data_IF_804999930823
#
_entry.id   IF_804999930823
#
_cell.length_a   1.000
_cell.length_b   1.000
_cell.length_c   1.000
_cell.angle_alpha   90.00
_cell.angle_beta   90.00
_cell.angle_gamma   90.00
#
_symmetry.space_group_name_H-M   'P 1'
#
loop_
_entity.id
_entity.type
_entity.pdbx_description
1 polymer ?
#
# COMPACT_ATOMS: atom_id res chain seq x y z
N UNK A 1 -26.10 3.91 -6.14
CA UNK A 1 -25.82 4.73 -4.74
C UNK A 1 -25.45 3.39 -3.59
N UNK A 2 -26.55 2.78 -3.41
CA UNK A 2 -26.38 1.34 -2.64
C UNK A 2 -25.04 0.43 -2.59
N UNK A 3 -25.21 0.39 -3.89
CA UNK A 3 -24.06 -0.40 -4.96
C UNK A 3 -22.69 -0.34 -4.43
N UNK A 4 -22.54 1.30 -4.76
CA UNK A 4 -21.39 1.39 -4.78
C UNK A 4 -21.22 1.71 -2.72
N UNK A 5 -21.63 1.84 -2.05
CA UNK A 5 -21.66 1.70 -0.72
C UNK A 5 -21.31 0.56 -0.36
N UNK A 6 -22.03 -0.54 -0.89
CA UNK A 6 -21.28 -2.07 -0.38
C UNK A 6 -20.10 -1.67 -0.72
N UNK A 7 -19.32 -1.52 -1.90
CA UNK A 7 -18.36 -2.04 -2.48
C UNK A 7 -17.18 -0.99 -1.14
N UNK A 8 -17.64 0.01 -1.46
CA UNK A 8 -16.36 0.34 -0.61
C UNK A 8 -16.46 0.10 0.73
N UNK A 9 -17.61 -0.36 1.37
CA UNK A 9 -17.96 -1.29 2.62
C UNK A 9 -17.10 -2.84 2.80
N UNK A 10 -17.25 -3.27 1.61
CA UNK A 10 -16.74 -4.97 1.59
C UNK A 10 -15.13 -4.84 1.37
N UNK A 11 -14.73 -3.58 0.28
CA UNK A 11 -13.32 -3.38 0.30
C UNK A 11 -12.49 -2.39 1.19
N UNK A 12 -13.15 -1.75 2.17
CA UNK A 12 -12.64 -1.29 3.57
C UNK A 12 -12.61 -2.20 4.69
N UNK A 13 -13.84 -3.23 5.11
CA UNK A 13 -13.54 -4.28 5.95
C UNK A 13 -12.20 -5.48 5.30
N UNK A 14 -12.50 -5.76 4.17
CA UNK A 14 -11.53 -6.50 3.30
C UNK A 14 -9.73 -5.96 3.77
N UNK A 15 -9.96 -4.30 3.35
CA UNK A 15 -8.55 -3.59 3.50
C UNK A 15 -8.02 -3.95 5.65
N UNK A 16 -9.27 -4.03 6.38
CA UNK A 16 -9.16 -3.60 7.46
C UNK A 16 -8.17 -4.83 8.26
N UNK A 17 -8.58 -5.60 7.69
CA UNK A 17 -7.93 -7.18 8.37
C UNK A 17 -6.28 -6.88 8.18
N UNK A 18 -5.47 -7.05 9.58
CA UNK A 18 -4.41 -6.80 9.32
C UNK A 18 -3.22 -8.11 9.49
N UNK A 19 -2.92 -8.86 8.52
CA UNK A 19 -2.84 -10.20 8.54
C UNK A 19 -1.31 -9.81 9.15
N UNK A 20 -0.28 -9.12 9.17
CA UNK A 20 0.86 -9.20 10.06
C UNK A 20 0.46 -8.99 11.41
N UNK A 21 -0.39 -8.66 12.00
CA UNK A 21 -0.66 -8.17 13.14
C UNK A 21 -1.21 -9.80 13.68
N UNK A 22 -2.12 -10.30 13.04
CA UNK A 22 -2.31 -11.65 13.23
C UNK A 22 -1.18 -13.02 13.40
N UNK A 23 -0.79 -12.72 12.28
CA UNK A 23 0.49 -13.86 12.49
C UNK A 23 1.69 -13.60 13.33
N UNK A 24 1.77 -12.10 14.06
CA UNK A 24 2.56 -11.84 14.92
C UNK A 24 2.28 -12.31 16.38
N UNK A 25 0.95 -12.96 16.11
CA UNK A 25 0.36 -12.93 17.67
C UNK A 25 0.87 -14.83 17.88
N UNK A 26 0.32 -15.23 16.24
CA UNK A 26 1.01 -17.05 16.20
C UNK A 26 2.74 -16.94 16.26
N UNK A 27 3.25 -16.40 15.99
CA UNK A 27 4.55 -16.24 15.81
C UNK A 27 5.11 -15.52 17.69
N UNK A 28 4.38 -15.10 18.45
CA UNK A 28 4.43 -15.06 19.74
C UNK A 28 5.37 -13.22 19.79
N UNK A 29 5.05 -12.07 18.85
CA UNK A 29 6.14 -11.29 18.82
C UNK A 29 5.08 -9.80 18.60
N UNK A 30 5.48 -8.98 19.69
CA UNK A 30 5.07 -7.78 19.24
C UNK A 30 5.49 -6.81 18.17
N UNK A 31 5.29 -6.87 17.53
CA UNK A 31 5.32 -5.57 16.46
C UNK A 31 5.23 -4.43 16.83
N UNK A 32 4.61 -3.87 17.83
CA UNK A 32 5.30 -2.38 18.35
C UNK A 32 6.29 -2.46 18.65
N UNK A 33 7.44 -3.10 19.39
CA UNK A 33 8.67 -3.21 20.15
C UNK A 33 9.52 -3.40 18.66
N UNK A 34 9.21 -3.35 17.50
CA UNK A 34 10.24 -3.83 15.93
C UNK A 34 10.15 -2.58 15.34
N UNK A 35 11.31 -2.22 15.02
CA UNK A 35 11.67 -1.02 13.82
C UNK A 35 11.32 0.00 14.34
N UNK A 36 10.28 0.43 13.51
CA UNK A 36 9.62 1.72 13.72
C UNK A 36 8.13 1.50 14.09
N UNK A 37 7.90 0.36 14.82
CA UNK A 37 6.55 0.53 15.60
C UNK A 37 5.34 -0.08 14.10
N UNK A 38 5.57 -0.28 13.73
CA UNK A 38 4.53 -0.51 12.25
C UNK A 38 4.15 -2.12 12.52
N UNK A 39 2.57 -1.99 12.66
CA UNK A 39 1.79 -3.58 12.79
C UNK A 39 1.92 -3.86 11.24
N UNK A 40 3.05 -3.83 10.01
CA UNK A 40 3.22 -4.60 9.04
C UNK A 40 4.17 -5.43 8.59
N UNK A 41 3.88 -6.01 7.60
CA UNK A 41 4.81 -7.58 7.04
C UNK A 41 6.27 -7.14 7.27
N UNK A 42 7.06 -6.00 7.19
CA UNK A 42 7.94 -5.96 6.94
C UNK A 42 8.65 -6.10 8.41
N UNK A 43 7.83 -5.71 9.69
CA UNK A 43 8.57 -5.72 10.71
C UNK A 43 8.55 -7.33 11.20
N UNK A 44 7.22 -7.90 10.76
CA UNK A 44 6.74 -9.53 11.01
C UNK A 44 7.96 -9.45 10.47
N UNK A 45 8.50 -9.60 9.07
CA UNK A 45 10.07 -10.33 8.62
C UNK A 45 11.27 -10.12 9.40
N UNK A 46 11.20 -8.78 9.81
CA UNK A 46 12.84 -9.00 10.67
C UNK A 46 12.44 -9.81 12.09
N UNK A 47 11.07 -10.05 12.60
CA UNK A 47 10.77 -10.56 14.15
C UNK A 47 10.58 -11.65 14.42
N UNK A 48 9.99 -12.42 12.93
CA UNK A 48 9.60 -13.57 12.67
C UNK A 48 10.17 -14.48 11.67
N UNK A 49 10.94 -13.86 10.56
CA UNK A 49 11.55 -14.55 9.81
C UNK A 49 10.95 -14.67 8.35
N UNK A 50 11.41 -14.79 7.26
CA UNK A 50 11.05 -14.43 6.17
C UNK A 50 9.59 -15.26 5.81
N UNK A 51 9.47 -16.79 6.41
CA UNK A 51 7.88 -17.18 6.25
C UNK A 51 6.97 -16.76 6.49
N UNK A 52 6.77 -15.60 7.39
CA UNK A 52 5.63 -15.09 8.06
C UNK A 52 5.68 -13.79 7.64
N UNK A 53 6.76 -12.93 7.52
CA UNK A 53 6.83 -11.83 6.20
C UNK A 53 6.05 -11.98 4.99
N UNK A 54 6.93 -12.82 4.12
CA UNK A 54 6.15 -13.26 3.02
C UNK A 54 4.52 -13.42 2.75
N UNK A 55 4.55 -14.23 4.02
CA UNK A 55 2.75 -14.31 3.93
C UNK A 55 2.36 -13.63 3.92
N UNK A 56 2.64 -12.80 5.31
CA UNK A 56 1.16 -11.31 5.22
C UNK A 56 1.60 -10.27 4.18
N UNK A 57 2.67 -10.17 3.00
CA UNK A 57 2.54 -9.75 2.27
C UNK A 57 1.83 -9.92 1.12
N UNK A 58 2.01 -11.45 1.21
CA UNK A 58 0.71 -11.82 -0.05
C UNK A 58 -1.22 -11.54 0.18
N UNK A 59 -1.34 -11.88 1.62
CA UNK A 59 -2.16 -11.74 2.15
C UNK A 59 -2.96 -10.32 2.23
N UNK A 60 -1.73 -9.36 2.76
CA UNK A 60 -1.90 -7.97 2.62
C UNK A 60 -2.16 -7.37 1.17
N UNK A 61 -1.87 -8.03 0.26
CA UNK A 61 -2.25 -8.40 -1.35
C UNK A 61 -3.14 -8.15 -1.93
N UNK A 62 -3.86 -9.60 -1.43
CA UNK A 62 -4.92 -10.16 -1.67
C UNK A 62 -6.05 -9.63 -0.85
N UNK A 63 -5.84 -9.49 0.36
CA UNK A 63 -7.16 -8.16 0.96
C UNK A 63 -7.49 -6.64 0.24
N UNK A 64 -6.15 -5.89 -0.52
CA UNK A 64 -6.74 -5.21 -2.00
C UNK A 64 -7.03 -5.96 -2.87
N UNK A 65 -6.33 -6.75 -3.71
CA UNK A 65 -6.58 -6.96 -4.80
C UNK A 65 -8.13 -7.72 -5.44
N UNK A 66 -8.80 -8.71 -4.07
CA UNK A 66 -9.46 -9.70 -4.57
C UNK A 66 -11.08 -8.77 -4.19
N UNK A 67 -11.02 -8.15 -3.00
CA UNK A 67 -12.51 -7.41 -3.43
C UNK A 67 -12.47 -5.95 -4.58
N UNK A 68 -11.60 -5.32 -5.43
CA UNK A 68 -11.62 -4.90 -6.59
C UNK A 68 -11.65 -5.49 -7.91
N UNK A 69 -10.85 -6.90 -7.93
CA UNK A 69 -11.11 -7.74 -8.52
C UNK A 69 -12.10 -8.06 -8.69
N UNK A 70 -12.89 -8.09 -7.82
CA UNK A 70 -14.49 -9.00 -8.06
C UNK A 70 -15.41 -7.94 -8.46
N UNK A 71 -15.29 -7.18 -8.01
CA UNK A 71 -15.69 -5.79 -8.34
C UNK A 71 -15.58 -5.41 -9.62
N UNK A 72 -14.18 -5.33 -9.99
CA UNK A 72 -14.59 -4.93 -11.82
C UNK A 72 -15.02 -6.25 -12.43
N UNK A 73 -15.31 -7.38 -11.90
CA UNK A 73 -15.63 -8.26 -12.44
C UNK A 73 -17.44 -8.66 -12.81
N UNK A 74 -17.92 -7.70 -11.30
CA UNK A 74 -19.69 -7.85 -11.79
C UNK A 74 -19.77 -6.73 -12.83
N UNK A 75 -19.22 -6.34 -13.44
CA UNK A 75 -19.73 -4.93 -14.53
C UNK A 75 -19.79 -3.94 -13.75
N UNK A 76 -19.85 -3.77 -12.09
CA UNK A 76 -20.02 -2.31 -11.74
C UNK A 76 -19.64 -1.24 -11.71
N UNK A 77 -18.34 -0.93 -11.54
CA UNK A 77 -17.39 -0.06 -12.24
C UNK A 77 -16.41 -0.44 -13.62
N UNK A 78 -16.22 0.27 -14.44
CA UNK A 78 -15.38 0.59 -15.46
C UNK A 78 -14.13 1.24 -15.22
N UNK A 79 -12.91 1.45 -16.38
CA UNK A 79 -11.65 2.04 -15.93
C UNK A 79 -12.47 3.84 -16.33
N UNK A 80 -13.05 3.97 -16.49
CA UNK A 80 -13.42 5.50 -16.93
C UNK A 80 -14.52 5.70 -16.02
N UNK A 81 -15.48 5.16 -14.97
CA UNK A 81 -16.17 5.50 -14.02
C UNK A 81 -15.59 6.15 -12.73
N UNK A 82 -16.09 7.14 -12.79
CA UNK A 82 -15.47 8.19 -11.47
C UNK A 82 -15.50 7.34 -9.72
N UNK A 83 -16.88 5.74 -9.84
CA UNK A 83 -16.74 5.40 -8.58
C UNK A 83 -15.93 4.18 -8.66
N UNK A 84 -14.77 4.44 -9.79
CA UNK A 84 -13.60 3.86 -9.12
C UNK A 84 -13.04 4.42 -8.03
N UNK A 85 -12.91 5.28 -7.94
CA UNK A 85 -12.17 6.28 -7.14
C UNK A 85 -12.23 5.70 -5.52
N UNK A 86 -13.43 5.73 -5.15
CA UNK A 86 -13.28 4.96 -3.47
C UNK A 86 -13.55 3.78 -3.63
N UNK A 87 -13.75 2.99 -4.39
CA UNK A 87 -13.50 1.62 -4.67
C UNK A 87 -11.88 1.38 -4.44
N UNK A 88 -11.54 1.93 -5.27
CA UNK A 88 -9.81 2.08 -5.05
C UNK A 88 -9.20 2.45 -3.86
N UNK A 89 -9.62 3.27 -3.61
CA UNK A 89 -9.01 3.86 -2.22
C UNK A 89 -9.87 2.90 -0.53
N UNK A 90 -10.87 2.40 -1.00
CA UNK A 90 -11.92 1.87 0.65
C UNK A 90 -10.64 0.73 1.07
N UNK A 91 -10.06 -0.38 0.04
CA UNK A 91 -8.83 -1.48 0.95
C UNK A 91 -7.87 -0.70 1.25
N UNK A 92 -7.30 0.03 0.98
CA UNK A 92 -6.16 0.51 1.38
C UNK A 92 -6.64 1.75 2.69
N UNK A 93 -7.58 2.73 2.46
CA UNK A 93 -8.51 3.29 4.01
C UNK A 93 -8.45 2.18 5.27
N UNK A 94 -9.01 0.82 4.85
CA UNK A 94 -9.20 0.00 5.54
C UNK A 94 -7.73 -0.43 6.06
N UNK A 95 -6.59 -0.76 5.74
CA UNK A 95 -5.27 -0.99 6.18
C UNK A 95 -4.67 0.09 6.69
N UNK A 96 -4.64 1.54 6.52
CA UNK A 96 -4.22 2.65 7.58
C UNK A 96 -5.13 2.75 9.01
N UNK A 97 -6.33 2.46 8.48
CA UNK A 97 -7.51 3.42 10.01
C UNK A 97 -8.46 1.74 9.79
N UNK A 98 -7.43 0.72 9.94
CA UNK A 98 -7.98 -0.16 10.90
C UNK A 98 -8.87 0.01 12.19
N UNK A 99 -10.06 -0.63 12.24
CA UNK A 99 -11.29 -0.66 13.69
C UNK A 99 -10.71 -1.53 14.59
N UNK A 100 -9.43 -2.99 13.99
CA UNK A 100 -9.36 -4.18 14.50
C UNK A 100 -7.89 -3.12 15.23
N UNK A 101 -7.22 -2.50 14.90
CA UNK A 101 -5.94 -1.92 15.88
C UNK A 101 -6.48 -0.50 16.50
N UNK A 102 -7.70 0.26 16.88
CA UNK A 102 -7.91 1.11 16.87
C UNK A 102 -7.77 2.06 16.61
N UNK A 103 -7.80 1.88 14.74
CA UNK A 103 -7.45 2.69 13.93
C UNK A 103 -6.28 3.17 13.83
N UNK A 104 -5.21 2.55 14.21
CA UNK A 104 -3.66 2.75 13.98
C UNK A 104 -2.80 0.86 13.04
N UNK A 105 -3.45 1.18 11.87
CA UNK A 105 -2.86 0.28 10.99
C UNK A 105 -1.36 0.33 10.47
N UNK A 106 -1.17 -0.29 9.42
CA UNK A 106 -0.36 -0.28 8.61
C UNK A 106 0.34 0.76 7.55
N UNK A 107 1.79 1.00 6.58
CA UNK A 107 1.24 1.57 5.75
C UNK A 107 1.01 1.81 4.48
N UNK A 108 0.49 0.51 4.15
CA UNK A 108 -0.81 0.03 3.01
C UNK A 108 -0.06 -0.16 1.47
N UNK A 109 2.02 -0.11 1.56
CA UNK A 109 2.31 -0.62 0.52
C UNK A 109 1.78 -2.07 -0.17
N UNK A 110 1.46 -2.95 0.24
CA UNK A 110 1.12 -4.27 -0.40
C UNK A 110 -0.18 -4.40 -0.91
N UNK A 111 -0.95 -3.37 0.19
CA UNK A 111 -2.96 -3.57 -0.22
C UNK A 111 -2.70 -2.32 -1.28
N UNK A 112 -2.04 -1.02 -1.49
CA UNK A 112 -1.89 -0.83 -2.87
C UNK A 112 -1.26 -1.16 -4.68
N UNK A 113 -0.51 -1.98 -3.90
CA UNK A 113 0.47 -3.09 -4.99
C UNK A 113 -1.17 -3.86 -5.59
N UNK A 114 -2.13 -4.56 -4.61
CA UNK A 114 -3.00 -5.56 -4.90
C UNK A 114 -4.35 -4.77 -5.42
N UNK A 115 -4.62 -3.60 -5.44
CA UNK A 115 -5.54 -2.64 -5.81
C UNK A 115 -5.44 -2.80 -6.75
N UNK A 116 -4.00 -1.58 -7.81
CA UNK A 116 -3.53 -1.67 -8.55
C UNK A 116 -3.49 -2.35 -9.47
N UNK A 117 -3.06 -3.95 -9.56
CA UNK A 117 -2.80 -4.93 -9.71
C UNK A 117 -4.09 -5.49 -10.12
N UNK A 118 -5.29 -5.54 -9.41
CA UNK A 118 -6.94 -5.70 -9.77
C UNK A 118 -7.28 -4.90 -11.11
N UNK A 119 -7.08 -3.43 -11.01
CA UNK A 119 -7.14 -2.27 -12.31
C UNK A 119 -6.97 -2.04 -13.18
N UNK A 120 -5.81 -2.31 -13.30
CA UNK A 120 -4.39 -2.55 -14.53
C UNK A 120 -4.05 -3.99 -15.30
N UNK A 121 -4.26 -4.95 -14.68
CA UNK A 121 -3.96 -6.28 -15.07
C UNK A 121 -2.60 -6.10 -14.41
N UNK A 122 -2.45 -5.55 -13.91
CA UNK A 122 -0.62 -5.65 -13.38
C UNK A 122 -0.09 -4.84 -13.49
N UNK A 123 -0.29 -4.07 -14.86
CA UNK A 123 0.60 -2.78 -15.42
C UNK A 123 1.09 -2.16 -14.69
N UNK A 124 0.31 -1.19 -14.02
CA UNK A 124 0.76 -0.01 -13.13
C UNK A 124 1.61 -0.46 -11.87
N UNK A 125 0.79 -1.62 -11.29
CA UNK A 125 1.88 -2.61 -10.32
C UNK A 125 3.64 -2.81 -10.48
N UNK A 126 3.68 -3.23 -11.88
CA UNK A 126 4.74 -3.83 -12.49
C UNK A 126 5.73 -2.38 -12.55
N UNK A 127 5.39 -1.19 -13.15
CA UNK A 127 6.08 0.01 -13.33
C UNK A 127 6.46 0.43 -12.17
N UNK A 128 5.29 0.11 -11.14
CA UNK A 128 5.67 1.07 -9.65
C UNK A 128 7.20 0.13 -8.79
N UNK A 129 6.45 -0.97 -9.38
CA UNK A 129 7.80 -2.08 -8.64
C UNK A 129 8.94 -1.92 -9.37
N UNK A 130 9.34 -1.75 -10.79
CA UNK A 130 10.68 -1.45 -11.17
C UNK A 130 11.31 -0.04 -10.69
N UNK A 131 10.06 0.68 -10.20
CA UNK A 131 10.57 1.98 -9.93
C UNK A 131 11.38 1.86 -8.73
N UNK A 132 10.84 1.29 -7.35
CA UNK A 132 10.61 0.99 -6.18
C UNK A 132 12.52 0.27 -5.98
N UNK A 133 12.71 -0.51 -6.74
CA UNK A 133 13.72 -1.81 -7.06
C UNK A 133 14.60 -0.97 -7.84
N UNK A 134 14.75 0.17 -8.78
CA UNK A 134 15.70 0.87 -8.95
C UNK A 134 15.94 1.91 -8.08
N UNK A 135 15.01 2.43 -7.36
CA UNK A 135 15.32 3.55 -5.93
C UNK A 135 15.74 2.49 -4.99
N UNK A 136 15.47 1.57 -4.64
CA UNK A 136 16.46 0.72 -3.57
C UNK A 136 17.57 0.43 -3.81
N UNK A 137 18.05 0.36 -5.22
CA UNK A 137 19.16 -0.31 -5.54
C UNK A 137 19.70 0.68 -5.22
N UNK A 138 19.75 2.41 -6.30
CA UNK A 138 20.38 3.43 -6.08
C UNK A 138 20.68 3.54 -4.39
N UNK A 139 19.71 3.62 -4.12
CA UNK A 139 19.58 3.88 -2.29
C UNK A 139 20.87 3.63 -1.67
N UNK A 140 21.03 2.03 -1.74
CA UNK A 140 21.89 0.59 -1.48
C UNK A 140 22.92 1.47 -1.97
N UNK A 141 23.49 1.78 -3.46
CA UNK A 141 24.72 1.75 -3.74
C UNK A 141 25.46 3.19 -2.72
N UNK A 142 24.40 3.79 -2.97
CA UNK A 142 24.89 5.52 -2.35
C UNK A 142 25.28 5.36 -0.71
N UNK A 143 24.75 4.31 -0.06
CA UNK A 143 24.78 4.13 1.48
C UNK A 143 26.12 3.10 1.19
N UNK A 144 26.95 2.86 0.74
CA UNK A 144 27.68 2.22 0.40
C UNK A 144 27.18 0.67 0.94
N UNK A 145 26.29 0.17 0.30
CA UNK A 145 25.64 -0.97 0.38
C UNK A 145 24.60 -1.40 1.66
N UNK A 146 24.60 -0.45 2.64
CA UNK A 146 24.44 -0.75 3.35
C UNK A 146 22.72 -0.72 3.27
N UNK A 147 21.61 -1.27 4.49
CA UNK A 147 19.70 -1.05 4.33
C UNK A 147 19.67 0.01 4.08
N UNK A 148 18.52 0.24 3.41
CA UNK A 148 18.26 1.80 3.61
C UNK A 148 17.35 1.94 5.04
N UNK A 149 17.32 3.16 5.30
CA UNK A 149 16.50 3.29 6.34
C UNK A 149 15.10 3.65 6.40
N UNK A 150 14.40 3.73 7.51
CA UNK A 150 12.77 3.45 6.94
C UNK A 150 11.97 4.80 6.58
N UNK A 151 12.95 6.30 7.08
CA UNK A 151 12.54 7.09 6.86
C UNK A 151 12.74 7.34 4.90
N UNK A 152 13.99 7.03 4.72
CA UNK A 152 14.30 6.97 3.00
C UNK A 152 13.23 5.84 2.34
N UNK A 153 12.42 4.73 2.94
CA UNK A 153 11.91 4.11 2.37
C UNK A 153 10.63 4.76 2.07
N UNK A 154 10.13 5.74 2.78
CA UNK A 154 9.12 6.37 3.05
C UNK A 154 9.03 7.31 1.81
N UNK A 155 10.02 8.18 1.80
CA UNK A 155 10.26 9.03 1.00
C UNK A 155 10.23 8.40 -0.83
N UNK A 156 11.56 7.41 -0.62
CA UNK A 156 10.91 6.28 -2.29
C UNK A 156 9.80 5.84 -2.19
N UNK A 157 8.92 5.46 -1.43
CA UNK A 157 7.20 5.07 -1.85
C UNK A 157 6.82 6.07 -2.22
N UNK A 158 6.75 7.57 -1.59
CA UNK A 158 5.77 8.16 -2.38
C UNK A 158 6.40 9.05 -3.80
N UNK A 159 7.90 9.19 -3.78
CA UNK A 159 8.22 9.77 -4.90
C UNK A 159 8.01 8.53 -6.17
N UNK A 160 8.40 7.60 -5.75
CA UNK A 160 8.05 6.40 -6.93
C UNK A 160 6.60 6.36 -7.03
N UNK A 161 5.57 7.01 -6.07
CA UNK A 161 3.99 6.79 -7.05
C UNK A 161 3.82 8.34 -7.95
N UNK A 162 4.43 9.52 -7.40
CA UNK A 162 4.28 10.53 -8.08
C UNK A 162 5.25 10.23 -9.21
N UNK A 163 6.07 9.70 -9.72
CA UNK A 163 6.80 9.43 -10.92
C UNK A 163 5.93 8.61 -12.12
N UNK A 164 5.05 7.04 -11.36
CA UNK A 164 4.13 6.32 -12.17
C UNK A 164 2.84 7.84 -12.41
N UNK A 165 2.79 8.61 -11.57
CA UNK A 165 1.15 9.40 -12.00
C UNK A 165 1.60 10.00 -13.51
N UNK A 166 2.73 10.87 -14.05
CA UNK A 166 3.24 11.53 -15.42
C UNK A 166 2.40 10.55 -16.29
N UNK A 167 3.14 9.03 -15.87
CA UNK A 167 2.79 8.10 -17.12
C UNK A 167 1.38 7.66 -17.57
N UNK A 168 0.81 7.36 -16.22
CA UNK A 168 -0.52 7.51 -15.57
C UNK A 168 -1.77 8.88 -16.28
N UNK A 169 -0.98 9.44 -16.31
CA UNK A 169 -1.98 10.70 -16.69
C UNK A 169 -2.36 10.83 -18.37
N UNK A 170 -1.28 10.50 -18.85
CA UNK A 170 -1.20 9.58 -20.49
C UNK A 170 -1.90 8.45 -20.93
N UNK A 171 -1.56 7.55 -20.22
CA UNK A 171 -2.04 6.25 -20.70
C UNK A 171 -3.03 5.81 -20.32
N UNK A 172 -3.60 6.34 -18.95
CA UNK A 172 -5.03 5.58 -18.52
C UNK A 172 -6.27 6.95 -18.89
N UNK A 173 -7.41 6.19 -18.34
CA UNK A 173 -8.73 7.59 -17.88
C UNK A 173 -8.55 8.29 -16.85
N UNK A 174 -9.35 9.31 -16.99
CA UNK A 174 -9.45 10.73 -15.61
C UNK A 174 -9.31 9.61 -14.52
N UNK A 175 -10.86 8.65 -14.34
CA UNK A 175 -10.89 7.85 -13.14
C UNK A 175 -10.01 7.15 -12.79
N UNK A 176 -9.29 6.77 -13.20
CA UNK A 176 -7.70 5.64 -12.77
C UNK A 176 -6.81 6.40 -12.09
N UNK A 177 -6.32 8.03 -13.21
CA UNK A 177 -5.74 9.07 -12.40
C UNK A 177 -5.85 9.52 -11.42
N UNK A 178 -7.07 9.76 -11.08
CA UNK A 178 -7.92 10.60 -9.74
C UNK A 178 -8.08 9.60 -8.84
N UNK A 179 -7.96 8.47 -9.18
CA UNK A 179 -7.97 7.04 -8.18
C UNK A 179 -6.48 6.98 -7.96
N UNK A 180 -5.49 6.99 -8.60
CA UNK A 180 -3.76 6.75 -8.06
C UNK A 180 -3.97 8.05 -7.24
N UNK A 181 -4.09 9.42 -7.73
CA UNK A 181 -4.03 10.48 -6.90
C UNK A 181 -4.27 10.30 -5.12
N UNK A 182 -5.69 9.64 -5.31
CA UNK A 182 -6.58 9.40 -3.73
C UNK A 182 -5.53 8.39 -2.87
N UNK A 183 -4.85 7.89 -3.85
CA UNK A 183 -3.89 6.77 -3.48
C UNK A 183 -2.67 7.42 -2.41
N UNK A 184 -2.29 8.42 -3.31
CA UNK A 184 -1.29 9.26 -2.93
C UNK A 184 -1.22 9.48 -2.16
N UNK A 185 -2.51 10.29 -1.68
CA UNK A 185 -2.81 11.02 -0.64
C UNK A 185 -2.88 10.53 0.38
N UNK A 186 -3.30 9.28 0.55
CA UNK A 186 -3.21 8.14 1.89
C UNK A 186 -1.73 7.60 1.72
N UNK A 187 -1.08 7.47 1.15
CA UNK A 187 0.39 6.98 1.37
C UNK A 187 1.03 8.17 1.82
N UNK A 188 1.21 9.47 1.43
CA UNK A 188 1.64 10.46 2.22
C UNK A 188 1.19 10.36 3.65
N UNK A 189 -0.25 10.50 3.39
CA UNK A 189 -0.35 10.57 5.20
C UNK A 189 0.15 9.42 6.21
N UNK A 190 0.55 8.59 5.27
CA UNK A 190 0.93 6.55 5.94
C UNK A 190 2.46 6.56 6.24
N UNK A 191 3.03 7.69 5.51
CA UNK A 191 4.25 7.43 5.41
C UNK A 191 5.26 9.28 6.22
N UNK A 192 4.19 10.03 6.45
CA UNK A 192 4.29 11.15 6.80
C UNK A 192 5.17 11.74 8.00
N UNK A 193 5.38 10.60 8.86
CA UNK A 193 6.71 10.59 10.14
C UNK A 193 7.47 10.32 9.40
N UNK A 194 8.24 9.39 8.90
CA UNK A 194 8.98 9.20 7.99
C UNK A 194 9.63 10.12 6.98
N UNK A 195 7.98 10.73 6.50
CA UNK A 195 8.91 12.09 5.21
C UNK A 195 9.48 13.33 6.03
N UNK A 196 8.75 13.55 7.28
CA UNK A 196 9.36 14.41 8.30
C UNK A 196 10.51 14.04 8.39
N UNK A 197 10.66 13.27 9.18
CA UNK A 197 12.50 12.70 9.84
C UNK A 197 13.36 12.75 8.11
N UNK A 198 13.25 12.65 6.82
CA UNK A 198 13.96 12.30 5.80
C UNK A 198 14.38 14.17 5.57
N UNK A 199 13.17 14.53 5.14
CA UNK A 199 13.10 16.08 4.48
C UNK A 199 14.10 17.17 5.65
N UNK A 200 13.89 16.70 7.13
CA UNK A 200 14.47 17.86 8.15
C UNK A 200 16.29 17.13 8.37
N UNK A 201 16.64 15.96 7.60
CA UNK A 201 17.63 15.75 7.44
C UNK A 201 18.62 16.45 6.28
N UNK A 202 17.68 17.30 5.09
CA UNK A 202 17.97 18.10 4.28
C UNK A 202 18.05 19.85 3.96
N UNK A 203 17.22 19.85 5.52
CA UNK A 203 16.95 21.84 5.86
C UNK A 203 17.78 21.91 6.90
#
# INVERSE_FOLDING_TARGET
MMALGLWCILGYLSGSVMYAHLLAKTARVDLRAVGDGNPGAFNLWQAAGWRYGLLAVILDFLKGFVPVXVCXQTGFIHPDDPALIPVAAAPVLGHLFSPFLRFSGGKGIAVTFGVWSALTAFEVTLVYAVILAVMLVAGRALNGWRPVSSEADSFQVVIGMLAVSVWLHQAYPAAIFWGWCANIALMIWAHRTGLRVFLKKWI
#
